data_IF_006846848806
#
_entry.id   IF_006846848806
#
_cell.length_a   1.000
_cell.length_b   1.000
_cell.length_c   1.000
_cell.angle_alpha   90.00
_cell.angle_beta   90.00
_cell.angle_gamma   90.00
#
_symmetry.space_group_name_H-M   'P 1'
#
loop_
_entity.id
_entity.type
_entity.pdbx_description
1 polymer ?
#
# COMPACT_ATOMS: atom_id res chain seq x y z
N UNK A 1 -12.88 -13.50 1.35
CA UNK A 1 -14.35 -12.94 0.57
C UNK A 1 -14.76 -12.24 0.31
N UNK A 2 -14.79 -11.77 -0.68
CA UNK A 2 -15.06 -9.83 -1.46
C UNK A 2 -15.54 -9.13 0.14
N UNK A 3 -16.86 -9.04 0.58
CA UNK A 3 -16.71 -8.26 1.54
C UNK A 3 -16.09 -8.04 2.70
N UNK A 4 -15.70 -9.49 3.30
CA UNK A 4 -14.45 -9.14 3.89
C UNK A 4 -13.12 -8.48 3.63
N UNK A 5 -13.29 -8.53 2.59
CA UNK A 5 -11.74 -7.75 1.69
C UNK A 5 -11.78 -6.21 2.23
N UNK A 6 -13.08 -5.80 1.73
CA UNK A 6 -13.51 -4.45 1.98
C UNK A 6 -13.98 -4.22 2.78
N UNK A 7 -13.96 -4.71 4.73
CA UNK A 7 -14.14 -4.91 5.76
C UNK A 7 -12.77 -4.73 5.75
N UNK A 8 -11.98 -5.17 5.58
CA UNK A 8 -10.67 -5.20 6.28
C UNK A 8 -9.74 -3.76 5.33
N UNK A 9 -10.11 -3.10 4.21
CA UNK A 9 -9.49 -2.09 3.67
C UNK A 9 -9.90 -0.69 4.43
N UNK A 10 -11.18 -1.01 4.28
CA UNK A 10 -12.13 -0.01 5.38
C UNK A 10 -11.37 0.62 6.15
N UNK A 11 -11.17 -0.52 7.19
CA UNK A 11 -10.64 -0.60 8.66
C UNK A 11 -9.09 -0.63 8.68
N UNK A 12 -8.16 -0.94 8.02
CA UNK A 12 -6.70 -0.47 7.90
C UNK A 12 -6.55 0.63 7.15
N UNK A 13 -6.75 1.00 6.12
CA UNK A 13 -6.16 2.40 5.30
C UNK A 13 -6.72 3.38 5.92
N UNK A 14 -7.37 3.60 7.37
CA UNK A 14 -6.83 4.88 7.94
C UNK A 14 -5.68 4.90 8.18
N UNK A 15 -4.99 3.90 8.75
CA UNK A 15 -3.73 3.85 9.64
C UNK A 15 -2.66 3.54 8.80
N UNK A 16 -2.92 3.02 7.52
CA UNK A 16 -1.54 2.75 6.69
C UNK A 16 -1.34 4.20 5.84
N UNK A 17 0.26 4.36 5.25
CA UNK A 17 -0.15 4.84 4.09
C UNK A 17 0.14 4.34 3.07
N UNK A 18 0.05 3.13 2.56
CA UNK A 18 0.05 2.37 1.20
C UNK A 18 -0.88 0.98 1.65
N UNK A 19 -1.61 0.77 0.73
CA UNK A 19 -2.05 -1.05 0.94
C UNK A 19 -1.97 -1.28 -0.66
N UNK A 20 -2.11 -2.82 -0.73
CA UNK A 20 -1.49 -3.54 -1.95
C UNK A 20 -2.55 -4.73 -1.86
N UNK A 21 -3.47 -4.72 -2.58
CA UNK A 21 -5.05 -5.53 -3.03
C UNK A 21 -4.24 -6.06 -4.52
N UNK A 22 -5.38 -7.38 -4.50
CA UNK A 22 -5.90 -7.92 -5.10
C UNK A 22 -6.40 -7.30 -6.37
N UNK A 23 -6.52 -7.83 -7.86
CA UNK A 23 -6.61 -7.41 -9.06
C UNK A 23 -8.41 -7.44 -8.80
N UNK A 24 -8.99 -8.35 -8.55
CA UNK A 24 -10.77 -8.47 -8.44
C UNK A 24 -11.07 -7.13 -7.02
N UNK A 25 -10.38 -7.34 -6.21
CA UNK A 25 -10.40 -5.85 -5.18
C UNK A 25 -10.22 -4.75 -5.52
N UNK A 26 -9.34 -4.27 -6.35
CA UNK A 26 -8.74 -3.00 -6.90
C UNK A 26 -9.79 -2.86 -8.31
N UNK A 27 -10.30 -3.56 -9.08
CA UNK A 27 -11.40 -3.44 -9.79
C UNK A 27 -12.46 -3.24 -9.34
N UNK A 28 -12.84 -3.46 -8.34
CA UNK A 28 -14.28 -3.28 -7.44
C UNK A 28 -14.22 -2.16 -6.90
N UNK A 29 -13.05 -1.50 -6.62
CA UNK A 29 -12.93 -0.25 -5.88
C UNK A 29 -12.79 0.60 -6.59
N UNK A 30 -12.07 0.38 -7.96
CA UNK A 30 -12.79 1.18 -9.24
C UNK A 30 -14.30 1.52 -9.63
N UNK A 31 -14.97 0.60 -9.40
CA UNK A 31 -16.35 0.45 -9.81
C UNK A 31 -17.14 1.03 -9.11
N UNK A 32 -16.91 1.22 -7.80
CA UNK A 32 -18.07 1.83 -6.55
C UNK A 32 -17.68 3.27 -6.25
N UNK A 33 -18.94 3.76 -5.69
CA UNK A 33 -18.72 4.70 -4.44
C UNK A 33 -17.75 4.68 -3.58
N UNK A 34 -16.88 3.86 -3.53
CA UNK A 34 -16.47 3.55 -2.34
C UNK A 34 -15.16 4.43 -2.81
N UNK A 35 -15.12 4.66 -3.56
CA UNK A 35 -13.55 5.60 -3.40
C UNK A 35 -14.00 7.12 -3.39
N UNK A 36 -15.18 7.10 -2.97
CA UNK A 36 -15.51 9.18 -2.99
C UNK A 36 -16.06 8.81 -1.70
N UNK A 37 -16.68 7.46 -0.75
CA UNK A 37 -17.21 7.84 0.48
C UNK A 37 -15.98 7.44 1.59
N UNK A 38 -14.84 6.64 0.78
CA UNK A 38 -13.47 6.50 1.88
C UNK A 38 -12.34 7.54 0.99
N UNK A 39 -12.40 8.59 2.30
CA UNK A 39 -11.02 9.37 1.63
C UNK A 39 -10.00 8.48 2.39
N UNK A 40 -9.68 8.21 2.00
CA UNK A 40 -8.18 6.98 2.55
C UNK A 40 -7.11 7.56 2.07
N UNK A 41 -6.65 7.98 3.47
CA UNK A 41 -4.70 8.51 3.07
C UNK A 41 -4.45 7.46 2.48
N UNK A 42 -4.51 5.91 2.95
CA UNK A 42 -3.68 4.89 1.72
C UNK A 42 -3.69 4.85 0.36
N UNK A 43 -2.79 5.17 0.09
CA UNK A 43 -2.21 4.77 -1.46
C UNK A 43 -2.52 3.01 -1.54
N UNK A 44 -3.60 2.87 -2.41
CA UNK A 44 -4.01 1.51 -2.99
C UNK A 44 -3.25 1.34 -4.22
N UNK A 45 -2.47 0.14 -4.44
CA UNK A 45 -1.78 -0.43 -5.62
C UNK A 45 -2.60 -2.14 -5.52
N UNK A 46 -2.43 -3.05 -6.71
CA UNK A 46 -3.12 -3.55 -7.07
C UNK A 46 -2.15 -5.03 -8.13
N UNK A 47 -2.02 -6.19 -8.09
CA UNK A 47 -1.93 -6.51 -9.03
C UNK A 47 -1.58 -6.23 -10.69
N UNK A 48 -2.96 -5.58 -10.92
CA UNK A 48 -3.07 -4.92 -11.79
C UNK A 48 -2.12 -3.74 -12.99
N UNK A 49 -0.99 -3.76 -11.39
CA UNK A 49 -0.22 -2.85 -12.04
C UNK A 49 0.77 -2.98 -10.89
N UNK A 50 1.52 -4.21 -11.17
CA UNK A 50 2.74 -4.52 -9.73
C UNK A 50 4.00 -3.13 -9.91
N UNK A 51 4.27 -2.96 -11.38
CA UNK A 51 5.27 -2.22 -11.31
C UNK A 51 5.17 -0.83 -10.65
N UNK A 52 3.95 -0.17 -10.51
CA UNK A 52 3.74 0.84 -10.01
C UNK A 52 4.18 1.11 -8.44
N UNK A 53 3.73 -0.15 -7.81
CA UNK A 53 3.60 -0.72 -6.56
C UNK A 53 5.60 -0.60 -6.06
N UNK A 54 6.19 -1.42 -6.74
CA UNK A 54 7.69 -1.31 -7.21
C UNK A 54 8.59 0.43 -6.94
N UNK A 55 7.75 1.22 -7.83
CA UNK A 55 8.62 2.40 -8.32
C UNK A 55 8.25 2.84 -6.55
N UNK A 56 6.77 2.94 -6.38
CA UNK A 56 6.64 3.41 -4.91
C UNK A 56 7.47 2.96 -3.87
N UNK A 57 7.88 1.79 -3.62
CA UNK A 57 8.63 0.84 -2.98
C UNK A 57 10.30 1.54 -2.68
N UNK A 58 10.72 1.60 -4.41
CA UNK A 58 12.03 2.41 -4.42
C UNK A 58 11.89 3.56 -4.16
N UNK A 59 11.17 4.59 -4.26
CA UNK A 59 11.14 5.51 -4.26
C UNK A 59 11.20 6.33 -2.55
N UNK A 60 10.64 5.35 -2.04
CA UNK A 60 10.78 5.60 -0.54
C UNK A 60 11.23 5.21 0.22
N UNK A 61 12.38 4.06 -0.47
CA UNK A 61 13.72 3.68 0.47
C UNK A 61 14.62 5.23 -0.20
N UNK A 62 14.44 5.46 -1.55
CA UNK A 62 15.44 6.43 -1.83
C UNK A 62 15.31 7.94 -1.03
N UNK A 63 13.48 7.84 -0.90
CA UNK A 63 13.64 9.24 0.65
C UNK A 63 13.71 8.59 1.79
N UNK A 64 14.21 7.85 2.12
CA UNK A 64 14.38 7.96 3.72
C UNK A 64 15.96 8.12 3.81
N UNK A 65 15.92 8.93 5.09
CA UNK A 65 17.10 9.58 5.92
C UNK A 65 18.00 8.62 6.24
N UNK A 66 19.18 8.67 6.07
CA UNK A 66 20.11 7.97 6.37
C UNK A 66 20.12 7.21 7.57
N UNK A 67 19.80 7.45 8.78
CA UNK A 67 19.33 7.52 10.36
C UNK A 67 18.23 6.45 9.96
N UNK A 68 17.24 6.37 9.59
CA UNK A 68 16.29 5.08 9.12
C UNK A 68 16.64 3.76 7.97
N UNK A 69 17.65 3.88 7.55
CA UNK A 69 18.30 2.96 6.32
C UNK A 69 19.61 2.62 7.40
N UNK A 70 20.14 3.13 8.16
CA UNK A 70 21.23 2.62 9.41
C UNK A 70 20.10 1.60 10.14
N UNK A 71 19.57 2.05 10.74
CA UNK A 71 18.49 1.41 11.55
C UNK A 71 17.48 0.34 11.07
N UNK A 72 17.11 0.48 9.47
CA UNK A 72 16.30 -0.54 8.95
C UNK A 72 17.88 -1.84 8.40
N UNK A 73 19.18 -1.66 8.80
CA UNK A 73 19.83 -2.35 7.96
C UNK A 73 20.29 -3.32 9.39
N UNK A 74 20.35 -2.75 10.64
CA UNK A 74 20.43 -3.30 12.36
C UNK A 74 19.69 -3.91 12.68
N UNK A 75 18.38 -3.81 12.41
CA UNK A 75 17.08 -4.38 12.42
C UNK A 75 16.65 -5.90 11.83
N UNK A 76 16.81 -5.66 10.04
CA UNK A 76 16.49 -6.82 9.12
C UNK A 76 17.52 -7.26 8.78
N UNK A 77 18.65 -6.69 8.77
CA UNK A 77 19.52 -7.18 8.02
C UNK A 77 19.91 -7.27 6.83
N UNK A 78 19.17 -6.24 6.49
CA UNK A 78 19.41 -6.15 4.48
C UNK A 78 20.51 -5.34 3.98
N UNK A 79 21.45 -5.98 3.40
CA UNK A 79 22.59 -6.50 2.61
C UNK A 79 22.56 -5.23 1.58
N UNK A 80 23.24 -4.31 0.86
CA UNK A 80 23.13 -3.40 0.12
C UNK A 80 23.25 -4.10 -1.13
#
# INVERSE_FOLDING_TARGET
GILNDFSAISTYAPYVDAMFVDKQCASLLKQGRLRAELSFKARIFSLSDPQEFLDYLKDLGDSATEDVRVLAHDLYGAKE
#
